data_IF_145999995321
#
_entry.id   IF_145999995321
#
_cell.length_a   1.000
_cell.length_b   1.000
_cell.length_c   1.000
_cell.angle_alpha   90.00
_cell.angle_beta   90.00
_cell.angle_gamma   90.00
#
_symmetry.space_group_name_H-M   'P 1'
#
loop_
_entity.id
_entity.type
_entity.pdbx_description
1 polymer ?
#
# COMPACT_ATOMS: atom_id res chain seq x y z
N UNK A 1 -24.29 -29.58 10.54
CA UNK A 1 -22.96 -30.17 9.97
C UNK A 1 -22.12 -28.48 9.25
N UNK A 2 -22.35 -27.81 9.79
CA UNK A 2 -21.67 -26.35 9.40
C UNK A 2 -21.46 -25.70 10.59
N UNK A 3 -21.20 -25.64 11.61
CA UNK A 3 -21.30 -25.49 12.79
C UNK A 3 -20.07 -25.62 14.05
N UNK A 4 -19.04 -25.82 13.54
CA UNK A 4 -17.84 -26.35 14.21
C UNK A 4 -16.65 -25.57 13.30
N UNK A 5 -16.84 -24.96 12.20
CA UNK A 5 -15.79 -24.12 12.06
C UNK A 5 -15.51 -22.58 12.11
N UNK A 6 -16.54 -22.04 13.13
CA UNK A 6 -15.89 -20.74 13.91
C UNK A 6 -14.69 -20.94 15.06
N UNK A 7 -14.44 -22.18 15.46
CA UNK A 7 -13.49 -21.98 16.96
C UNK A 7 -11.84 -21.57 16.27
N UNK A 8 -11.85 -22.51 15.10
CA UNK A 8 -10.55 -22.16 14.58
C UNK A 8 -9.48 -20.88 13.82
N UNK A 9 -10.37 -19.42 13.44
CA UNK A 9 -10.53 -18.56 13.31
C UNK A 9 -9.72 -17.75 14.51
N UNK A 10 -10.40 -17.86 15.91
CA UNK A 10 -10.33 -16.86 16.86
C UNK A 10 -8.42 -17.36 17.70
N UNK A 11 -8.20 -18.48 17.22
CA UNK A 11 -6.78 -18.75 18.09
C UNK A 11 -5.70 -18.52 17.38
N UNK A 12 -6.03 -17.96 15.97
CA UNK A 12 -4.94 -17.51 15.27
C UNK A 12 -4.12 -15.50 16.01
N UNK A 13 -5.56 -15.45 16.55
CA UNK A 13 -5.68 -13.93 17.03
C UNK A 13 -5.05 -13.49 18.19
N UNK A 14 -4.30 -14.82 18.91
CA UNK A 14 -3.48 -14.58 20.36
C UNK A 14 -2.08 -14.11 20.65
N UNK A 15 -1.47 -14.02 18.92
CA UNK A 15 0.39 -13.78 18.42
C UNK A 15 0.17 -12.75 18.96
N UNK A 16 0.98 -11.62 20.08
CA UNK A 16 1.48 -10.35 20.11
C UNK A 16 2.99 -9.98 19.51
N UNK A 17 2.83 -9.70 17.89
CA UNK A 17 4.02 -9.21 17.57
C UNK A 17 4.26 -8.27 18.34
N UNK A 18 5.31 -8.32 19.05
CA UNK A 18 6.34 -7.22 19.61
C UNK A 18 7.00 -7.08 18.28
N UNK A 19 6.85 -5.46 18.22
CA UNK A 19 7.61 -5.14 17.27
C UNK A 19 8.02 -3.72 17.78
N UNK A 20 9.26 -3.99 18.23
CA UNK A 20 10.55 -3.39 19.47
C UNK A 20 10.07 -1.95 19.03
N UNK A 21 10.13 -0.97 20.30
CA UNK A 21 10.21 0.17 20.29
C UNK A 21 11.30 0.56 19.32
N UNK A 22 11.08 2.17 18.70
CA UNK A 22 11.94 2.72 17.77
C UNK A 22 12.60 3.43 18.78
N UNK A 23 13.78 4.21 18.79
CA UNK A 23 14.38 4.87 20.00
C UNK A 23 13.90 5.74 19.99
N UNK A 24 13.17 6.56 20.92
CA UNK A 24 13.21 7.97 21.33
C UNK A 24 14.81 8.47 21.55
N UNK A 25 15.32 9.15 20.24
CA UNK A 25 16.40 10.19 20.51
C UNK A 25 15.93 11.61 20.97
N UNK A 26 15.96 11.86 22.47
CA UNK A 26 16.41 12.76 23.31
C UNK A 26 17.24 13.29 22.58
N UNK A 27 17.44 14.79 22.49
CA UNK A 27 18.64 15.73 21.78
C UNK A 27 18.15 17.00 22.63
N UNK A 28 18.68 17.14 23.70
CA UNK A 28 18.96 18.75 24.62
C UNK A 28 18.79 19.51 23.82
N UNK A 29 18.33 20.22 24.61
CA UNK A 29 18.22 21.93 24.67
C UNK A 29 19.91 22.51 25.17
N UNK A 30 20.17 23.26 24.16
CA UNK A 30 21.62 24.15 24.34
C UNK A 30 21.96 25.25 23.78
N UNK A 31 20.68 26.07 24.59
CA UNK A 31 20.94 28.01 23.92
C UNK A 31 22.49 27.98 24.68
N UNK A 32 23.20 28.70 23.15
CA UNK A 32 24.15 29.25 23.12
C UNK A 32 23.99 30.45 21.99
N UNK A 33 23.77 31.84 23.38
CA UNK A 33 23.76 33.51 21.95
C UNK A 33 24.83 33.29 21.57
N UNK A 34 24.98 33.50 20.15
CA UNK A 34 25.92 33.78 19.68
C UNK A 34 25.65 35.26 18.86
N UNK A 35 26.55 36.19 19.35
CA UNK A 35 26.38 37.44 18.93
C UNK A 35 26.00 37.46 17.12
N UNK A 36 24.87 38.21 16.55
CA UNK A 36 25.01 38.20 15.22
C UNK A 36 25.77 38.83 14.41
N UNK A 37 26.95 38.61 14.05
CA UNK A 37 27.83 39.48 12.95
C UNK A 37 26.99 40.02 11.92
N UNK A 38 26.69 41.13 11.25
CA UNK A 38 25.73 41.57 10.57
C UNK A 38 26.41 41.31 9.30
N UNK A 39 26.87 40.29 8.75
CA UNK A 39 26.98 39.76 7.55
C UNK A 39 26.05 38.47 7.24
N UNK A 40 25.72 37.89 8.82
CA UNK A 40 24.45 36.99 8.21
C UNK A 40 23.04 37.83 8.05
N UNK A 41 23.00 38.80 8.99
CA UNK A 41 21.66 39.43 8.67
C UNK A 41 21.52 39.63 6.92
N UNK A 42 22.67 39.65 6.39
CA UNK A 42 22.80 40.00 4.62
C UNK A 42 22.24 38.44 4.40
N UNK A 43 22.49 37.42 4.36
CA UNK A 43 22.72 35.81 4.32
C UNK A 43 21.16 35.37 4.61
N UNK A 44 20.44 36.40 5.57
CA UNK A 44 19.33 35.53 6.01
C UNK A 44 18.29 36.72 4.95
N UNK A 45 18.69 37.32 4.69
CA UNK A 45 17.95 38.21 3.54
C UNK A 45 18.19 37.27 2.15
N UNK A 46 18.72 36.58 1.99
CA UNK A 46 19.08 35.58 0.37
C UNK A 46 18.70 34.83 0.48
N UNK A 47 18.35 34.22 1.68
CA UNK A 47 17.74 32.88 1.81
C UNK A 47 16.46 32.62 1.33
N UNK A 48 15.86 32.17 0.33
CA UNK A 48 14.38 32.24 0.15
C UNK A 48 13.59 31.90 0.99
N UNK A 49 13.56 31.81 2.24
CA UNK A 49 12.86 31.85 3.53
C UNK A 49 11.64 30.63 3.05
N UNK A 50 11.14 30.75 1.92
CA UNK A 50 10.41 29.77 0.85
C UNK A 50 11.28 28.28 0.88
N UNK A 51 12.71 28.21 1.09
CA UNK A 51 13.06 26.74 1.31
C UNK A 51 13.39 25.93 1.99
N UNK A 52 13.34 26.17 2.91
CA UNK A 52 13.83 25.71 4.52
C UNK A 52 12.21 25.07 4.96
N UNK A 53 10.65 25.50 4.48
CA UNK A 53 9.08 25.51 5.17
C UNK A 53 8.74 24.53 3.75
N UNK A 54 9.15 24.50 2.72
CA UNK A 54 8.64 23.75 1.62
C UNK A 54 9.18 22.51 1.30
N UNK A 55 11.10 22.81 2.17
CA UNK A 55 11.33 21.52 2.39
C UNK A 55 10.85 20.35 3.49
N UNK A 56 10.57 21.48 4.37
CA UNK A 56 9.25 20.24 5.52
C UNK A 56 8.11 20.23 5.08
N UNK A 57 7.38 21.16 4.02
CA UNK A 57 6.48 20.38 3.77
C UNK A 57 6.28 19.46 2.78
N UNK A 58 7.28 19.25 1.71
CA UNK A 58 7.63 18.16 1.20
C UNK A 58 7.74 16.89 1.55
N UNK A 59 8.65 17.09 2.89
CA UNK A 59 8.95 15.66 3.25
C UNK A 59 7.77 14.87 4.16
N UNK A 60 6.95 15.86 5.03
CA UNK A 60 5.65 15.21 5.39
C UNK A 60 4.73 14.38 3.91
N UNK A 61 4.83 15.57 3.20
CA UNK A 61 3.60 15.75 2.45
C UNK A 61 4.53 13.98 1.49
N UNK A 62 5.56 13.77 1.29
CA UNK A 62 6.14 12.44 0.56
C UNK A 62 5.84 11.37 2.12
N UNK A 63 6.54 11.26 3.01
CA UNK A 63 5.92 10.43 4.17
C UNK A 63 3.99 9.84 3.89
N UNK A 64 3.52 10.50 3.68
CA UNK A 64 2.01 10.48 3.49
C UNK A 64 2.00 9.67 2.48
N UNK A 65 2.43 9.90 1.29
CA UNK A 65 2.21 9.52 0.16
C UNK A 65 2.69 8.03 -0.46
N UNK A 66 3.79 8.24 0.65
CA UNK A 66 4.80 6.34 0.59
C UNK A 66 4.13 5.36 1.47
N UNK A 67 3.43 5.97 2.43
CA UNK A 67 2.37 5.02 3.44
C UNK A 67 1.61 4.63 2.61
N UNK A 68 0.85 5.50 2.04
CA UNK A 68 -0.57 5.16 1.14
C UNK A 68 -0.13 4.00 0.33
N UNK A 69 1.19 4.78 -0.59
CA UNK A 69 1.68 3.68 -1.54
C UNK A 69 1.74 2.59 -1.26
N UNK A 70 2.81 2.10 -0.42
CA UNK A 70 2.76 1.11 0.41
C UNK A 70 1.60 -0.02 0.99
N UNK A 71 0.52 1.02 1.69
CA UNK A 71 -0.70 -0.08 1.52
C UNK A 71 -1.43 -0.26 0.70
N UNK A 72 -1.06 0.21 -0.68
CA UNK A 72 -2.13 0.20 -1.80
C UNK A 72 -1.63 -0.95 -2.51
N UNK A 73 0.45 -0.60 -2.53
CA UNK A 73 0.97 -2.35 -3.41
C UNK A 73 0.71 -3.71 -2.68
N UNK A 74 0.97 -3.68 -1.13
CA UNK A 74 0.20 -4.46 -0.13
C UNK A 74 -0.65 -5.58 -0.75
N UNK A 75 -1.63 -4.49 -0.61
CA UNK A 75 -2.90 -5.18 -0.70
C UNK A 75 -3.27 -5.60 -2.04
N UNK A 76 -2.46 -4.80 -3.24
CA UNK A 76 -2.40 -5.37 -4.38
C UNK A 76 -1.27 -7.06 -4.82
N UNK A 77 -0.45 -7.43 -4.19
CA UNK A 77 0.50 -8.22 -4.24
C UNK A 77 -0.18 -9.48 -3.43
N UNK A 78 -0.78 -8.94 -2.50
CA UNK A 78 -1.80 -10.06 -1.33
C UNK A 78 -3.02 -10.67 -2.58
N UNK A 79 -3.82 -9.97 -2.98
CA UNK A 79 -4.59 -10.28 -4.04
C UNK A 79 -3.87 -11.07 -5.46
N UNK A 80 -2.87 -10.65 -5.57
CA UNK A 80 -2.03 -11.79 -6.47
C UNK A 80 -1.49 -12.59 -5.93
N UNK A 81 -1.37 -12.65 -5.10
CA UNK A 81 -0.50 -13.83 -4.07
C UNK A 81 -1.84 -15.02 -4.27
N UNK A 82 -2.63 -14.29 -3.57
CA UNK A 82 -4.25 -15.96 -3.43
C UNK A 82 -4.38 -16.07 -4.66
N UNK A 83 -4.54 -15.83 -6.21
CA UNK A 83 -4.92 -15.83 -6.94
C UNK A 83 -3.87 -16.93 -7.41
N UNK A 84 -3.05 -16.63 -6.94
CA UNK A 84 -1.60 -17.48 -7.38
C UNK A 84 -1.43 -18.85 -6.58
N UNK A 85 -1.87 -18.93 -5.51
CA UNK A 85 -2.31 -20.03 -4.92
C UNK A 85 -3.83 -20.85 -5.02
N UNK A 86 -4.75 -20.22 -5.29
CA UNK A 86 -5.68 -20.71 -6.02
C UNK A 86 -5.30 -21.67 -7.31
N UNK A 87 -4.93 -21.31 -8.63
CA UNK A 87 -4.29 -21.28 -9.94
C UNK A 87 -3.62 -22.72 -9.42
N UNK A 88 -2.47 -22.45 -8.42
CA UNK A 88 -1.26 -23.88 -7.88
C UNK A 88 -2.13 -25.29 -7.53
N UNK A 89 -3.25 -24.68 -6.48
CA UNK A 89 -4.00 -25.78 -6.48
C UNK A 89 -5.45 -26.27 -6.69
N UNK A 90 -5.49 -25.42 -7.83
CA UNK A 90 -6.69 -25.77 -8.76
C UNK A 90 -6.95 -24.76 -9.61
N UNK A 91 -6.41 -25.41 -11.01
CA UNK A 91 -6.17 -24.31 -12.35
C UNK A 91 -7.62 -23.81 -12.92
N UNK A 92 -8.44 -24.80 -12.90
CA UNK A 92 -9.84 -24.73 -13.31
C UNK A 92 -10.61 -23.44 -12.85
N UNK A 93 -10.85 -22.78 -11.95
CA UNK A 93 -10.79 -21.68 -11.13
C UNK A 93 -10.20 -20.78 -11.30
N UNK A 94 -9.08 -20.94 -11.48
CA UNK A 94 -8.17 -19.56 -11.73
C UNK A 94 -8.04 -19.17 -12.76
N UNK A 95 -8.71 -20.40 -13.94
CA UNK A 95 -8.86 -19.52 -15.57
C UNK A 95 -9.65 -18.36 -16.06
N UNK A 96 -8.56 -17.50 -16.52
CA UNK A 96 -8.98 -16.09 -16.94
C UNK A 96 -10.33 -15.22 -15.91
N UNK A 97 -11.38 -14.52 -16.36
CA UNK A 97 -12.29 -13.78 -15.52
C UNK A 97 -12.12 -14.16 -13.79
N UNK A 98 -12.76 -15.70 -13.88
CA UNK A 98 -12.67 -15.80 -12.11
C UNK A 98 -11.26 -15.77 -11.67
N UNK A 99 -10.10 -16.14 -12.18
CA UNK A 99 -8.80 -15.69 -11.88
C UNK A 99 -8.58 -14.07 -11.39
N UNK A 100 -8.88 -13.50 -12.17
CA UNK A 100 -9.38 -11.68 -11.52
C UNK A 100 -10.24 -11.49 -10.39
N UNK A 101 -11.00 -12.27 -10.75
CA UNK A 101 -12.04 -11.63 -9.63
C UNK A 101 -11.49 -12.23 -8.10
N UNK A 102 -11.35 -13.08 -7.97
CA UNK A 102 -9.92 -13.95 -7.29
C UNK A 102 -9.53 -12.89 -6.46
N UNK A 103 -8.71 -12.29 -7.15
CA UNK A 103 -7.73 -11.32 -6.92
C UNK A 103 -8.13 -10.08 -6.49
N UNK A 104 -8.86 -9.59 -7.06
CA UNK A 104 -9.84 -8.10 -7.42
C UNK A 104 -10.82 -8.30 -5.61
N UNK A 105 -11.28 -9.70 -5.57
CA UNK A 105 -11.98 -9.51 -4.38
C UNK A 105 -10.68 -9.61 -2.73
N UNK A 106 -9.67 -10.46 -2.87
CA UNK A 106 -9.03 -10.62 -1.97
C UNK A 106 -7.98 -8.84 -1.66
N UNK A 107 -7.90 -8.37 -3.16
CA UNK A 107 -7.11 -7.55 -3.19
C UNK A 107 -7.71 -5.89 -2.09
N UNK A 108 -8.75 -6.03 -3.01
CA UNK A 108 -9.92 -5.03 -2.15
C UNK A 108 -10.70 -5.54 -0.93
N UNK A 109 -10.92 -6.78 -0.36
CA UNK A 109 -11.10 -6.62 1.11
C UNK A 109 -9.70 -7.32 1.69
N UNK A 110 -8.31 -7.01 1.25
CA UNK A 110 -7.55 -6.93 2.23
C UNK A 110 -7.02 -5.16 2.19
N UNK A 111 -7.20 -4.47 1.76
CA UNK A 111 -7.26 -2.79 1.62
C UNK A 111 -8.19 -1.90 2.49
N UNK A 112 -9.14 -2.72 2.14
CA UNK A 112 -10.65 -2.48 2.93
C UNK A 112 -10.31 -2.77 4.89
N UNK A 113 -9.42 -4.06 4.75
CA UNK A 113 -8.98 -4.29 6.46
C UNK A 113 -8.12 -3.61 7.01
N UNK A 114 -6.67 -3.32 6.11
CA UNK A 114 -5.48 -2.10 5.86
C UNK A 114 -6.30 -0.95 6.58
N UNK A 115 -7.58 -0.14 5.39
CA UNK A 115 -7.74 0.81 6.30
C UNK A 115 -8.71 1.11 7.64
N UNK A 116 -9.11 0.06 7.79
CA UNK A 116 -9.84 -0.26 8.92
C UNK A 116 -8.94 -0.73 10.10
N UNK A 117 -7.65 -0.97 10.13
CA UNK A 117 -6.65 -1.50 11.03
C UNK A 117 -5.70 -0.20 11.38
N UNK A 118 -5.48 0.53 10.59
CA UNK A 118 -4.07 1.60 10.42
C UNK A 118 -4.99 3.19 10.55
N UNK A 119 -6.21 3.18 10.22
CA UNK A 119 -7.00 3.98 9.79
C UNK A 119 -6.41 5.17 8.80
N UNK A 120 -5.61 4.34 7.88
CA UNK A 120 -4.86 5.51 6.53
C UNK A 120 -5.52 5.33 5.31
N UNK A 121 -5.62 6.48 4.58
CA UNK A 121 -6.22 6.42 3.34
C UNK A 121 -5.66 5.61 2.15
N UNK A 122 -5.67 4.30 2.37
CA UNK A 122 -5.36 3.42 1.57
C UNK A 122 -6.58 3.55 0.23
N UNK A 123 -6.12 3.62 -1.14
CA UNK A 123 -6.74 3.46 -2.24
C UNK A 123 -7.74 1.93 -2.46
N UNK A 124 -8.45 2.08 -2.56
CA UNK A 124 -9.58 0.59 -2.56
C UNK A 124 -9.48 0.46 -4.34
N UNK A 125 -10.11 0.86 -5.03
CA UNK A 125 -9.37 1.69 -6.61
C UNK A 125 -8.34 1.03 -6.93
N UNK A 126 -7.14 2.31 -7.01
CA UNK A 126 -5.85 1.38 -7.10
C UNK A 126 -5.37 0.02 -6.78
N UNK A 127 -5.64 -0.47 -5.66
CA UNK A 127 -5.25 -1.90 -4.95
C UNK A 127 -5.95 -2.76 -5.99
N UNK A 128 -7.52 -2.59 -6.41
CA UNK A 128 -8.06 -3.16 -7.51
C UNK A 128 -7.77 -3.29 -8.69
N UNK A 129 -7.23 -1.96 -9.27
CA UNK A 129 -7.06 -1.79 -10.85
C UNK A 129 -5.98 -2.61 -11.23
N UNK A 130 -5.06 -2.54 -10.19
CA UNK A 130 -3.51 -3.32 -10.09
C UNK A 130 -3.60 -4.40 -10.04
N UNK A 131 -4.43 -4.99 -9.25
CA UNK A 131 -4.93 -6.56 -8.61
C UNK A 131 -5.48 -7.10 -10.05
N UNK A 132 -6.47 -6.82 -11.08
CA UNK A 132 -6.94 -6.27 -12.04
C UNK A 132 -5.68 -6.65 -12.80
N UNK A 133 -4.67 -5.82 -13.19
CA UNK A 133 -3.25 -6.12 -14.22
C UNK A 133 -2.75 -7.17 -13.96
N UNK A 134 -2.33 -7.09 -12.00
CA UNK A 134 -1.30 -8.17 -12.13
C UNK A 134 -1.92 -9.57 -12.44
N UNK A 135 -2.98 -9.85 -11.94
CA UNK A 135 -4.07 -11.22 -12.37
C UNK A 135 -3.63 -11.30 -13.76
N UNK A 136 -4.55 -10.49 -14.77
CA UNK A 136 -3.93 -10.40 -16.19
C UNK A 136 -2.92 -10.69 -16.56
N UNK A 137 -2.04 -10.32 -16.51
CA UNK A 137 -0.61 -10.98 -16.79
C UNK A 137 0.18 -11.98 -16.42
N UNK A 138 -0.46 -12.33 -14.79
CA UNK A 138 -0.06 -13.79 -14.22
C UNK A 138 -1.04 -14.95 -15.15
N UNK A 139 -1.60 -14.66 -15.64
CA UNK A 139 -2.69 -15.65 -16.50
C UNK A 139 -2.24 -15.32 -17.53
N UNK A 140 -2.46 -14.83 -18.48
CA UNK A 140 -1.64 -14.95 -19.81
C UNK A 140 -0.08 -15.49 -19.79
N UNK A 141 0.53 -15.51 -18.80
CA UNK A 141 2.15 -16.19 -18.78
C UNK A 141 1.64 -17.74 -18.60
N UNK A 142 0.23 -18.36 -18.39
CA UNK A 142 -0.12 -19.66 -18.23
C UNK A 142 -0.28 -20.22 -19.78
N UNK A 143 -0.43 -19.40 -21.12
CA UNK A 143 -0.27 -19.79 -22.38
C UNK A 143 1.36 -20.10 -22.79
N UNK A 144 1.81 -19.45 -22.05
CA UNK A 144 3.60 -20.44 -22.53
C UNK A 144 3.81 -21.46 -21.45
N UNK A 145 3.59 -21.23 -20.41
CA UNK A 145 3.77 -21.84 -19.42
C UNK A 145 3.21 -22.75 -18.82
N UNK A 146 3.32 -24.25 -18.28
CA UNK A 146 2.37 -24.92 -18.05
C UNK A 146 1.64 -24.47 -16.55
N UNK A 147 0.02 -24.70 -16.92
CA UNK A 147 -0.81 -23.61 -15.83
C UNK A 147 -0.58 -24.89 -14.71
N UNK A 148 -0.85 -24.02 -13.78
CA UNK A 148 -1.40 -24.85 -12.01
C UNK A 148 0.30 -25.13 -12.02
N UNK A 149 1.35 -25.63 -12.24
CA UNK A 149 3.01 -25.35 -12.20
C UNK A 149 3.34 -24.23 -11.47
N UNK A 150 4.65 -24.59 -10.88
CA UNK A 150 5.32 -24.14 -9.82
C UNK A 150 6.10 -22.80 -10.66
N UNK A 151 6.70 -23.72 -11.73
CA UNK A 151 7.11 -22.64 -12.74
C UNK A 151 6.28 -20.96 -13.54
N UNK A 152 5.14 -21.99 -13.67
CA UNK A 152 4.33 -20.51 -14.08
C UNK A 152 4.10 -19.97 -12.55
N UNK A 153 3.52 -19.96 -11.09
CA UNK A 153 3.63 -19.41 -10.24
C UNK A 153 4.58 -18.67 -9.93
N UNK A 154 5.81 -19.01 -9.97
CA UNK A 154 7.13 -17.84 -9.72
C UNK A 154 7.33 -16.58 -10.90
N UNK A 155 7.06 -17.58 -12.21
CA UNK A 155 7.25 -16.60 -13.49
C UNK A 155 5.77 -15.49 -13.49
N UNK A 156 4.85 -16.28 -13.45
CA UNK A 156 3.70 -15.44 -13.38
C UNK A 156 3.42 -14.40 -12.54
N UNK A 157 3.65 -14.68 -10.96
CA UNK A 157 3.47 -14.22 -9.94
C UNK A 157 4.53 -12.75 -10.62
N UNK A 158 6.03 -12.98 -10.75
CA UNK A 158 7.04 -11.89 -10.81
C UNK A 158 6.35 -11.10 -12.19
N UNK A 159 6.10 -11.54 -13.40
CA UNK A 159 5.21 -10.76 -14.35
C UNK A 159 4.08 -9.80 -13.78
N UNK A 160 2.67 -10.44 -13.06
CA UNK A 160 2.24 -9.75 -12.48
C UNK A 160 2.69 -8.65 -11.65
N UNK A 161 3.41 -9.32 -10.76
CA UNK A 161 3.97 -7.81 -9.95
C UNK A 161 4.44 -7.23 -10.66
N UNK A 162 5.76 -7.26 -11.56
CA UNK A 162 6.24 -6.39 -12.37
C UNK A 162 5.08 -4.99 -12.88
N UNK A 163 4.25 -5.62 -13.74
CA UNK A 163 3.34 -4.61 -14.25
C UNK A 163 2.17 -3.85 -13.33
N UNK A 164 1.80 -4.80 -12.31
CA UNK A 164 0.46 -4.57 -11.62
C UNK A 164 0.31 -3.54 -10.20
N UNK A 165 1.57 -3.52 -9.54
CA UNK A 165 2.43 -3.27 -8.69
C UNK A 165 2.83 -1.81 -8.44
N UNK A 166 3.26 -1.70 -10.05
CA UNK A 166 3.80 0.05 -10.50
C UNK A 166 2.33 1.03 -10.93
N UNK A 167 1.42 -0.01 -11.68
CA UNK A 167 -0.13 1.07 -11.41
C UNK A 167 -0.73 1.12 -10.28
N UNK A 168 -0.78 -0.08 -9.42
CA UNK A 168 -1.29 0.05 -7.88
C UNK A 168 -0.48 1.90 -7.49
N UNK A 169 0.81 1.86 -7.52
CA UNK A 169 1.39 3.20 -6.79
C UNK A 169 0.66 4.35 -7.54
N UNK A 170 1.02 4.31 -9.11
CA UNK A 170 0.90 5.71 -9.58
C UNK A 170 -0.52 5.90 -9.49
N UNK A 171 -1.49 4.90 -9.09
CA UNK A 171 -2.92 5.40 -8.54
C UNK A 171 -3.24 5.82 -7.49
N UNK A 172 -2.46 5.12 -6.37
CA UNK A 172 -2.15 5.33 -5.03
C UNK A 172 -2.81 6.54 -4.75
N UNK A 173 -1.82 7.91 -5.44
CA UNK A 173 -2.78 9.37 -5.02
C UNK A 173 -4.02 9.57 -4.98
N UNK A 174 -4.60 8.73 -5.55
CA UNK A 174 -5.99 8.38 -5.79
C UNK A 174 -7.14 8.79 -4.68
N UNK A 175 -6.29 8.17 -3.63
CA UNK A 175 -6.75 7.80 -2.28
C UNK A 175 -7.32 9.18 -1.51
N UNK A 176 -6.33 9.72 -1.86
CA UNK A 176 -6.30 11.25 -1.41
C UNK A 176 -7.30 12.22 -1.63
N UNK A 177 -7.94 11.97 -2.67
CA UNK A 177 -8.95 12.89 -3.85
C UNK A 177 -10.18 12.71 -2.76
N UNK A 178 -9.91 10.90 -3.15
CA UNK A 178 -11.56 10.85 -2.36
C UNK A 178 -11.70 10.86 -1.18
N UNK A 179 -10.49 11.23 0.12
CA UNK A 179 -10.74 11.72 1.43
C UNK A 179 -11.43 12.83 1.32
N UNK A 180 -10.97 13.84 0.39
CA UNK A 180 -11.51 15.26 0.53
C UNK A 180 -12.77 15.51 -0.03
N UNK A 181 -13.14 14.64 -1.37
CA UNK A 181 -14.71 14.46 -1.74
C UNK A 181 -15.72 14.37 -0.54
N UNK A 182 -15.10 13.38 0.17
CA UNK A 182 -16.07 12.96 1.13
C UNK A 182 -16.59 13.97 2.54
N UNK A 183 -15.09 14.39 2.68
CA UNK A 183 -15.50 15.60 4.07
C UNK A 183 -16.29 16.72 3.17
N UNK A 184 -16.10 17.49 1.87
CA UNK A 184 -17.22 18.22 1.52
C UNK A 184 -18.51 18.29 1.68
N UNK A 185 -18.38 16.61 1.73
CA UNK A 185 -20.63 16.16 1.30
C UNK A 185 -20.35 16.37 2.75
N UNK A 186 -19.81 16.26 3.70
CA UNK A 186 -20.38 16.55 5.19
C UNK A 186 -20.21 17.86 5.91
N UNK A 187 -19.54 18.59 5.48
CA UNK A 187 -19.95 19.99 5.49
C UNK A 187 -20.98 20.62 5.07
N UNK A 188 -21.49 20.27 4.17
CA UNK A 188 -22.87 20.81 3.33
C UNK A 188 -24.11 20.39 3.95
N UNK A 189 -24.14 19.05 4.66
CA UNK A 189 -25.45 18.89 5.51
C UNK A 189 -25.49 19.42 6.88
#
# INVERSE_FOLDING_TARGET
MLDELEPLMLELLDEPLLLDELPEDEDDEGDEEELLDDESLLELLLEPATGGLFWRMIKSTMKTAVQIASGTMLATTIGLLAMLLVGLMSWPPARGVSGIAIGLITSTMFALLLRKKLGQPISIVASGIGAIVACFFAISTAEILPPGSLQWFFQGGLYGAAFGVPVAAILSPLALMERRRVNDDSVSN
#
